data_IF_305936891373
#
_entry.id   IF_305936891373
#
_cell.length_a   1.000
_cell.length_b   1.000
_cell.length_c   1.000
_cell.angle_alpha   90.00
_cell.angle_beta   90.00
_cell.angle_gamma   90.00
#
_symmetry.space_group_name_H-M   'P 1'
#
loop_
_entity.id
_entity.type
_entity.pdbx_description
1 polymer ?
#
# COMPACT_ATOMS: atom_id res chain seq x y z
N UNK A 1 6.30 -9.07 7.01
CA UNK A 1 6.78 -7.97 6.78
C UNK A 1 7.41 -7.32 8.14
N UNK A 2 6.85 -7.05 9.04
CA UNK A 2 7.45 -7.20 10.84
C UNK A 2 9.06 -7.70 10.25
N UNK A 3 9.22 -8.73 10.11
CA UNK A 3 10.57 -9.18 10.29
C UNK A 3 11.70 -8.56 9.22
N UNK A 4 10.87 -8.44 8.32
CA UNK A 4 12.13 -7.74 6.97
C UNK A 4 11.76 -6.12 7.46
N UNK A 5 11.31 -5.94 7.71
CA UNK A 5 11.58 -4.38 8.51
C UNK A 5 12.38 -4.20 9.84
N UNK A 6 12.43 -5.20 10.49
CA UNK A 6 13.84 -4.87 11.74
C UNK A 6 14.84 -5.73 10.93
N UNK A 7 15.10 -5.80 10.15
CA UNK A 7 16.10 -6.23 9.16
C UNK A 7 16.46 -4.94 8.38
N UNK A 8 15.90 -3.82 8.34
CA UNK A 8 16.18 -3.29 7.37
C UNK A 8 15.42 -2.95 5.58
N UNK A 9 14.72 -3.65 5.60
CA UNK A 9 14.22 -4.30 4.35
C UNK A 9 12.70 -3.81 3.93
N UNK A 10 12.71 -2.90 3.43
CA UNK A 10 11.05 -2.28 3.00
C UNK A 10 11.06 -2.82 1.62
N UNK A 11 10.05 -3.60 1.39
CA UNK A 11 8.96 -4.17 0.00
C UNK A 11 9.24 -3.47 -0.55
N UNK A 12 8.49 -2.26 -1.05
CA UNK A 12 8.13 -0.80 -1.64
C UNK A 12 7.68 -1.41 -2.84
N UNK A 13 7.05 -2.66 -3.09
CA UNK A 13 6.00 -2.95 -4.05
C UNK A 13 5.78 -4.04 -3.51
N UNK A 14 4.47 -3.88 -2.73
CA UNK A 14 3.83 -4.80 -2.02
C UNK A 14 2.42 -4.75 -2.69
N UNK A 15 1.97 -5.56 -3.34
CA UNK A 15 0.68 -5.93 -3.95
C UNK A 15 0.14 -7.16 -4.32
N UNK A 16 -0.87 -7.11 -4.91
CA UNK A 16 -2.00 -8.39 -4.58
C UNK A 16 -0.98 -9.54 -5.25
N UNK A 17 -0.05 -9.14 -6.55
CA UNK A 17 0.90 -10.30 -7.32
C UNK A 17 1.72 -10.65 -6.73
N UNK A 18 1.78 -10.06 -5.43
CA UNK A 18 3.51 -10.41 -4.63
C UNK A 18 3.18 -11.29 -3.49
N UNK A 19 1.79 -11.03 -3.19
CA UNK A 19 1.10 -12.13 -2.24
C UNK A 19 0.89 -13.75 -2.83
N UNK A 20 1.66 -14.38 -2.50
CA UNK A 20 1.14 -16.00 -3.05
C UNK A 20 0.43 -16.68 -1.65
N UNK A 21 -0.56 -17.46 -2.27
CA UNK A 21 -0.81 -18.48 -1.00
C UNK A 21 -1.13 -20.17 -1.69
N UNK A 22 -0.75 -20.74 -1.12
CA UNK A 22 -1.08 -22.09 -1.67
C UNK A 22 -2.45 -22.92 -1.08
N UNK A 23 -2.54 -24.00 -1.37
CA UNK A 23 -3.98 -24.57 -0.92
C UNK A 23 -3.82 -25.03 0.31
N UNK A 24 -2.86 -24.88 1.25
CA UNK A 24 -2.94 -25.15 2.65
C UNK A 24 -2.88 -24.04 2.86
N UNK A 25 -3.47 -22.66 2.67
CA UNK A 25 -3.76 -21.39 3.43
C UNK A 25 -2.03 -20.52 3.49
N UNK A 26 -1.08 -21.28 3.67
CA UNK A 26 0.17 -20.99 3.57
C UNK A 26 0.44 -19.49 2.73
N UNK A 27 0.76 -18.31 3.28
CA UNK A 27 0.92 -17.33 2.47
C UNK A 27 2.38 -16.62 2.65
N UNK A 28 3.06 -16.27 1.32
CA UNK A 28 4.24 -15.76 1.15
C UNK A 28 4.13 -14.72 0.34
N UNK A 29 5.34 -13.71 1.08
CA UNK A 29 5.33 -12.78 0.31
C UNK A 29 6.78 -12.73 -0.78
N UNK A 30 6.50 -12.69 -1.79
CA UNK A 30 7.51 -12.25 -3.32
C UNK A 30 8.31 -11.48 -3.53
N UNK A 31 9.26 -11.01 -4.37
CA UNK A 31 9.72 -10.15 -4.98
C UNK A 31 9.81 -8.52 -3.83
N UNK A 32 10.10 -8.73 -3.25
CA UNK A 32 11.07 -7.50 -1.92
C UNK A 32 11.91 -6.83 -3.31
N UNK A 33 11.62 -5.49 -3.72
CA UNK A 33 12.00 -4.42 -4.32
C UNK A 33 13.21 -4.30 -4.73
N UNK A 34 14.41 -5.69 -4.89
CA UNK A 34 15.28 -5.40 -5.28
C UNK A 34 15.23 -4.30 -6.55
N UNK A 35 14.46 -4.31 -7.58
CA UNK A 35 14.14 -3.08 -8.71
C UNK A 35 14.05 -1.55 -8.67
N UNK A 36 13.42 -1.78 -7.25
CA UNK A 36 13.54 -0.13 -6.55
C UNK A 36 14.36 0.09 -5.78
N UNK A 37 15.36 -0.70 -5.05
CA UNK A 37 16.76 -0.10 -4.47
C UNK A 37 17.59 0.39 -5.66
N UNK A 38 17.51 -0.49 -6.67
CA UNK A 38 18.52 0.37 -7.81
C UNK A 38 18.27 1.42 -8.29
N UNK A 39 17.11 2.18 -7.61
CA UNK A 39 16.79 3.55 -8.26
C UNK A 39 16.66 4.55 -7.09
N UNK A 40 17.44 4.55 -6.26
CA UNK A 40 17.27 5.05 -4.93
C UNK A 40 18.83 6.90 -5.81
N UNK A 41 19.67 6.81 -6.94
CA UNK A 41 19.88 7.62 -7.60
C UNK A 41 19.27 8.17 -8.50
N UNK A 42 18.05 7.69 -9.05
CA UNK A 42 17.46 8.29 -10.47
C UNK A 42 16.16 8.16 -10.23
N UNK A 43 15.53 9.70 -9.72
CA UNK A 43 13.95 9.64 -10.36
C UNK A 43 13.45 9.58 -11.91
N UNK A 44 13.83 8.21 -12.25
CA UNK A 44 13.69 7.95 -13.32
C UNK A 44 12.11 8.13 -13.85
N UNK A 45 11.43 9.42 -13.36
CA UNK A 45 10.47 9.77 -14.78
C UNK A 45 11.02 9.04 -16.00
N UNK A 46 11.22 7.70 -16.65
CA UNK A 46 11.90 7.31 -17.77
C UNK A 46 11.39 8.52 -18.51
N UNK A 47 12.52 9.10 -19.72
CA UNK A 47 12.12 9.94 -20.94
C UNK A 47 11.38 9.33 -21.90
N UNK A 48 10.64 8.71 -21.63
CA UNK A 48 10.01 7.38 -22.91
C UNK A 48 8.48 7.54 -22.52
N UNK A 49 7.78 8.37 -21.60
CA UNK A 49 6.30 8.14 -21.17
C UNK A 49 6.15 6.91 -20.83
N UNK A 50 6.78 5.74 -20.65
CA UNK A 50 6.24 4.78 -20.18
C UNK A 50 6.55 4.14 -18.46
N UNK A 51 5.55 4.73 -17.51
CA UNK A 51 5.71 4.07 -16.05
C UNK A 51 5.85 2.18 -16.04
N UNK A 52 6.95 1.74 -15.91
CA UNK A 52 7.65 0.77 -15.76
C UNK A 52 6.69 0.41 -14.08
N UNK A 53 5.50 -0.29 -15.12
CA UNK A 53 4.62 -0.97 -13.54
C UNK A 53 3.24 -0.42 -13.32
N UNK A 54 2.39 -1.12 -12.43
CA UNK A 54 1.17 -0.65 -12.08
C UNK A 54 1.07 0.36 -11.21
N UNK A 55 1.11 1.68 -10.74
CA UNK A 55 0.83 2.55 -9.51
C UNK A 55 -0.14 2.38 -8.96
N UNK A 56 -0.73 1.40 -8.36
CA UNK A 56 -2.23 1.28 -7.96
C UNK A 56 -2.23 1.28 -6.73
N UNK A 57 -0.53 0.58 -5.85
CA UNK A 57 -0.56 0.47 -4.71
C UNK A 57 0.55 1.44 -4.16
N UNK A 58 1.08 2.01 -4.98
CA UNK A 58 2.33 2.69 -4.55
C UNK A 58 2.16 3.78 -3.49
N UNK A 59 3.25 3.86 -2.62
CA UNK A 59 2.69 4.79 -1.82
C UNK A 59 3.25 6.66 -2.07
N UNK A 60 2.45 7.58 -1.54
CA UNK A 60 2.47 8.99 -1.94
C UNK A 60 4.15 9.33 -1.89
N UNK A 61 4.77 8.77 -1.17
CA UNK A 61 6.20 9.65 -0.91
C UNK A 61 7.05 8.74 -2.10
N UNK A 62 6.77 7.80 -2.58
CA UNK A 62 7.46 7.15 -3.72
C UNK A 62 7.16 7.67 -5.06
N UNK A 63 6.02 8.10 -5.02
CA UNK A 63 5.21 8.80 -6.53
C UNK A 63 6.43 10.15 -6.64
N UNK A 64 6.47 10.70 -5.18
CA UNK A 64 6.90 12.36 -4.79
C UNK A 64 8.49 12.49 -4.59
N UNK A 65 9.24 10.77 -5.55
CA UNK A 65 10.42 10.87 -4.88
C UNK A 65 11.15 11.19 -4.09
N UNK A 66 10.20 11.17 -2.74
CA UNK A 66 10.67 11.47 -0.93
C UNK A 66 11.26 9.85 -0.45
N UNK A 67 12.16 10.57 0.84
CA UNK A 67 12.60 9.07 1.62
C UNK A 67 11.18 7.82 1.88
N UNK A 68 11.79 7.23 1.49
CA UNK A 68 10.73 5.63 1.41
C UNK A 68 11.26 5.29 2.76
N UNK A 69 10.45 4.57 3.38
CA UNK A 69 10.67 3.81 4.84
C UNK A 69 9.57 2.99 5.09
N UNK A 70 9.38 2.05 5.92
CA UNK A 70 8.62 1.02 6.12
C UNK A 70 7.38 1.43 5.91
N UNK A 71 6.68 2.69 6.24
CA UNK A 71 5.36 2.99 5.52
C UNK A 71 5.06 3.10 4.86
N UNK A 72 5.70 3.33 3.88
CA UNK A 72 5.59 2.73 2.19
C UNK A 72 4.60 1.51 2.44
N UNK A 73 5.31 0.12 2.46
CA UNK A 73 4.48 -0.99 2.44
C UNK A 73 3.70 -1.02 3.93
N UNK A 74 3.46 -0.42 4.78
CA UNK A 74 1.68 -0.13 5.55
C UNK A 74 1.12 0.56 4.37
N UNK A 75 1.34 1.57 4.00
CA UNK A 75 0.14 2.13 2.48
C UNK A 75 -0.50 0.91 1.49
N UNK A 76 0.74 0.35 1.08
CA UNK A 76 0.65 -0.43 -0.09
C UNK A 76 -0.66 -1.63 0.35
N UNK A 77 -0.44 -2.20 1.88
CA UNK A 77 -1.22 -2.92 2.22
C UNK A 77 -2.26 -2.28 3.56
N UNK A 78 -2.77 -1.19 3.15
CA UNK A 78 -3.54 -0.17 3.25
C UNK A 78 -4.52 -0.02 1.91
N UNK A 79 -4.08 0.11 1.14
CA UNK A 79 -4.59 0.38 -0.16
C UNK A 79 -5.15 -1.79 -0.86
N UNK A 80 -4.47 -2.61 -0.53
CA UNK A 80 -4.85 -3.94 -0.30
C UNK A 80 -6.20 -4.57 -0.27
N UNK A 81 -5.79 -3.98 1.77
CA UNK A 81 -7.07 -3.84 2.57
C UNK A 81 -8.16 -3.22 1.87
N UNK A 82 -8.51 -2.02 1.59
CA UNK A 82 -9.38 -1.00 0.88
C UNK A 82 -10.22 -1.86 -0.19
N UNK A 83 -9.29 -2.27 -1.16
CA UNK A 83 -9.90 -3.27 -2.04
C UNK A 83 -10.29 -4.30 -2.11
N UNK A 84 -9.82 -5.60 -0.91
CA UNK A 84 -10.51 -6.86 -0.08
C UNK A 84 -11.94 -5.89 0.30
N UNK A 85 -12.03 -5.14 1.16
CA UNK A 85 -13.35 -5.05 1.75
C UNK A 85 -14.41 -4.55 0.78
N UNK A 86 -13.81 -3.50 -0.24
CA UNK A 86 -15.24 -2.86 -1.26
C UNK A 86 -15.01 -3.60 -2.57
N UNK A 87 -13.85 -4.60 -2.47
CA UNK A 87 -14.06 -5.42 -4.34
C UNK A 87 -13.90 -4.35 -5.17
N UNK A 88 -12.64 -3.19 -5.37
CA UNK A 88 -12.35 -1.89 -5.98
C UNK A 88 -11.20 -1.62 -5.45
N UNK A 89 -10.11 -1.45 -6.13
CA UNK A 89 -9.07 -0.20 -4.98
C UNK A 89 -9.33 0.93 -5.06
N UNK A 90 -9.16 1.80 -4.15
CA UNK A 90 -9.29 3.27 -3.77
C UNK A 90 -9.08 4.52 -5.19
N UNK A 91 -8.03 3.87 -5.71
CA UNK A 91 -7.95 5.15 -6.81
C UNK A 91 -7.74 4.34 -8.15
N UNK A 92 -8.28 3.81 -9.38
CA UNK A 92 -8.35 3.63 -10.52
C UNK A 92 -8.72 4.26 -11.75
N UNK A 93 -9.40 5.78 -11.58
CA UNK A 93 -9.49 6.26 -12.99
C UNK A 93 -8.15 6.76 -13.50
N UNK A 94 -8.44 7.22 -14.96
CA UNK A 94 -7.74 7.60 -15.38
C UNK A 94 -6.58 6.65 -16.28
N UNK A 95 -5.49 7.24 -16.85
CA UNK A 95 -4.13 6.80 -16.91
C UNK A 95 -2.95 6.64 -15.64
N UNK A 96 -2.47 5.74 -15.89
CA UNK A 96 -1.05 5.70 -14.65
C UNK A 96 -0.70 7.00 -13.69
N UNK A 97 -0.76 7.89 -14.93
CA UNK A 97 -0.46 9.16 -14.15
C UNK A 97 -1.91 9.99 -13.19
N UNK A 98 -2.61 9.71 -13.77
CA UNK A 98 -4.00 10.06 -13.24
C UNK A 98 -4.22 9.12 -11.69
N UNK A 99 -3.69 8.22 -11.94
CA UNK A 99 -3.67 7.37 -10.21
C UNK A 99 -2.62 7.80 -9.95
N UNK A 100 -1.49 7.96 -10.09
CA UNK A 100 -0.33 8.25 -9.06
C UNK A 100 -1.05 9.26 -8.14
N UNK A 101 -1.24 10.65 -9.65
CA UNK A 101 -1.93 11.84 -8.59
C UNK A 101 -3.54 11.26 -7.72
N UNK A 102 -3.72 10.91 -7.69
CA UNK A 102 -4.96 10.29 -6.87
C UNK A 102 -4.33 9.77 -5.71
N UNK A 103 -3.17 8.76 -5.81
CA UNK A 103 -2.58 8.92 -4.70
C UNK A 103 -1.98 9.52 -3.47
N UNK A 104 -1.29 10.93 -4.08
CA UNK A 104 -0.92 11.79 -3.64
C UNK A 104 -1.75 12.45 -2.86
N UNK A 105 -3.25 12.78 -3.66
CA UNK A 105 -4.05 14.17 -3.14
C UNK A 105 -4.99 13.03 -1.57
N UNK A 106 -4.95 11.66 -1.95
CA UNK A 106 -5.47 11.45 -0.48
C UNK A 106 -7.03 11.06 -0.47
N UNK A 107 -7.35 11.32 -1.52
CA UNK A 107 -8.95 11.78 -1.55
C UNK A 107 -10.22 10.20 -1.66
N UNK A 108 -9.37 8.99 -1.05
CA UNK A 108 -9.86 7.82 -1.24
C UNK A 108 -11.58 8.02 -1.30
N UNK A 109 -12.77 7.53 -1.54
CA UNK A 109 -14.02 7.12 -0.70
C UNK A 109 -13.96 6.39 0.23
N UNK A 110 -14.10 6.76 1.70
CA UNK A 110 -14.42 6.10 2.61
C UNK A 110 -14.66 4.64 2.42
N UNK A 111 -14.44 3.50 3.11
CA UNK A 111 -14.78 1.95 2.68
C UNK A 111 -16.10 2.39 3.04
N UNK A 112 -16.84 2.79 4.20
CA UNK A 112 -17.61 2.57 4.48
C UNK A 112 -19.02 2.79 3.70
N UNK A 113 -18.58 4.33 2.86
CA UNK A 113 -19.96 4.23 1.63
C UNK A 113 -19.63 3.65 0.39
N UNK A 114 -18.82 2.57 0.30
CA UNK A 114 -18.16 1.32 -0.65
C UNK A 114 -19.62 0.60 -0.17
N UNK A 115 -19.05 -0.15 1.19
CA UNK A 115 -19.56 -1.09 1.76
C UNK A 115 -19.97 -0.52 3.02
N UNK A 116 -21.13 -0.70 3.21
CA UNK A 116 -21.75 -0.29 4.10
C UNK A 116 -21.95 -0.99 5.24
N UNK A 117 -21.61 -2.58 5.23
CA UNK A 117 -21.75 -3.45 6.20
C UNK A 117 -20.28 -3.75 6.84
N UNK A 118 -19.63 -2.60 6.42
CA UNK A 118 -18.40 -3.03 7.14
C UNK A 118 -17.87 -2.18 8.23
N UNK A 119 -17.78 -2.77 9.44
CA UNK A 119 -17.37 -2.16 10.76
C UNK A 119 -16.71 -1.20 10.65
N UNK A 120 -17.39 0.40 11.14
CA UNK A 120 -16.69 1.79 11.23
C UNK A 120 -15.56 1.49 11.58
N UNK A 121 -14.96 1.15 12.80
CA UNK A 121 -13.33 0.99 13.12
C UNK A 121 -12.26 0.15 12.10
N UNK A 122 -13.29 -0.79 11.41
CA UNK A 122 -12.27 -1.48 10.21
C UNK A 122 -11.93 -0.96 9.29
N UNK A 123 -12.45 0.29 8.70
CA UNK A 123 -12.97 1.52 7.89
C UNK A 123 -12.06 2.61 8.13
N UNK A 124 -11.99 2.95 9.51
CA UNK A 124 -11.19 3.92 10.16
C UNK A 124 -10.00 3.25 9.85
N UNK A 125 -9.21 2.15 9.94
CA UNK A 125 -8.30 1.58 10.13
C UNK A 125 -7.60 1.87 8.71
N UNK A 126 -8.69 1.06 8.05
CA UNK A 126 -8.00 1.27 6.37
C UNK A 126 -7.60 2.59 6.05
N UNK A 127 -8.32 3.53 6.43
CA UNK A 127 -8.33 5.15 6.15
C UNK A 127 -7.06 5.63 6.88
N UNK A 128 -6.26 4.86 7.91
CA UNK A 128 -5.43 5.35 9.02
C UNK A 128 -4.51 4.69 7.96
N UNK A 129 -4.19 3.41 7.89
CA UNK A 129 -3.14 2.59 6.80
C UNK A 129 -2.67 3.94 5.77
N UNK A 130 -3.87 4.59 4.85
CA UNK A 130 -3.77 5.04 3.47
C UNK A 130 -3.18 6.55 3.75
N UNK A 131 -3.25 7.13 5.15
CA UNK A 131 -2.58 8.15 5.57
C UNK A 131 -1.94 8.68 4.21
N UNK A 132 -1.81 10.29 3.68
CA UNK A 132 -0.85 10.44 2.90
C UNK A 132 0.10 10.91 3.36
N UNK A 133 0.22 12.05 4.51
CA UNK A 133 1.02 11.79 5.55
C UNK A 133 1.36 10.76 6.31
N UNK A 134 2.75 10.05 6.15
CA UNK A 134 2.96 8.64 6.67
C UNK A 134 3.43 9.16 8.17
N UNK A 135 3.71 9.95 8.90
CA UNK A 135 3.43 10.20 10.39
C UNK A 135 2.05 9.99 10.66
N UNK A 136 1.01 10.17 10.27
CA UNK A 136 -0.30 9.72 10.60
C UNK A 136 -0.78 8.08 10.19
N UNK A 137 -0.02 7.38 9.90
CA UNK A 137 0.04 5.99 9.34
C UNK A 137 0.08 5.26 10.96
N UNK A 138 0.01 4.01 10.91
CA UNK A 138 0.33 2.98 11.60
C UNK A 138 2.01 3.08 11.57
N UNK A 139 2.46 3.05 12.78
CA UNK A 139 4.49 3.43 12.32
C UNK A 139 4.88 1.47 12.87
N UNK A 140 4.47 0.74 12.64
CA UNK A 140 5.05 -0.42 12.56
C UNK A 140 3.76 -1.36 11.50
N UNK A 141 4.46 -2.33 11.46
CA UNK A 141 3.57 -3.68 10.93
C UNK A 141 2.79 -4.17 12.13
N UNK A 142 3.57 -4.08 13.40
CA UNK A 142 2.99 -4.78 14.42
C UNK A 142 1.74 -3.68 14.95
N UNK A 143 1.75 -2.63 15.08
CA UNK A 143 1.18 -1.87 15.52
C UNK A 143 -0.36 -2.25 14.58
N UNK A 144 -0.01 -2.30 13.00
CA UNK A 144 -1.39 -2.27 12.25
C UNK A 144 -1.85 -3.94 12.52
N UNK A 145 -1.21 -4.94 12.74
CA UNK A 145 -1.54 -6.22 12.58
C UNK A 145 -2.31 -6.24 14.26
N UNK A 146 -2.12 -5.25 15.84
CA UNK A 146 -2.92 -5.53 16.44
C UNK A 146 -3.84 -4.97 16.58
N UNK A 147 -4.11 -3.51 15.74
CA UNK A 147 -4.97 -2.76 15.00
C UNK A 147 -6.27 -3.88 14.85
N UNK A 148 -5.39 -5.02 13.64
CA UNK A 148 -6.93 -5.71 13.06
C UNK A 148 -7.04 -6.96 13.75
N UNK A 149 -6.16 -7.36 14.38
CA UNK A 149 -6.56 -8.41 15.31
C UNK A 149 -7.87 -8.34 16.34
N UNK A 150 -8.25 -6.96 16.50
CA UNK A 150 -9.75 -6.69 17.12
C UNK A 150 -10.64 -6.92 16.20
N UNK A 151 -10.61 -7.57 14.99
CA UNK A 151 -11.66 -7.93 14.12
C UNK A 151 -11.68 -8.91 13.96
N UNK A 152 -10.37 -9.67 14.16
CA UNK A 152 -10.46 -11.17 14.41
C UNK A 152 -11.34 -11.81 15.51
N UNK A 153 -12.37 -12.06 14.68
CA UNK A 153 -13.77 -13.41 15.61
C UNK A 153 -12.36 -14.28 16.39
#
# INVERSE_FOLDING_TARGET
MTVAHQLGIVHRDLKPANVLINQDGLLKIVDFGVAAAQREGDTQLTKTGYVIGSPKYMAPEQILGKKVDERADIYALGVMLYEMVTGVPPYSRGDHMSVMYQHVQGKARPPQEVNPSLPPGLAELVMRAMAVDKTKRFQSMEELRAALERFRN
#
